data_IF_078005477021
#
_entry.id   IF_078005477021
#
_cell.length_a   1.000
_cell.length_b   1.000
_cell.length_c   1.000
_cell.angle_alpha   90.00
_cell.angle_beta   90.00
_cell.angle_gamma   90.00
#
_symmetry.space_group_name_H-M   'P 1'
#
loop_
_entity.id
_entity.type
_entity.pdbx_description
1 polymer ?
2 polymer ?
3 polymer ?
4 non-polymer ?
5 non-polymer ?
6 water ?
#
loop_
_entity_poly.entity_id
_entity_poly.type
_entity_poly.pdbx_seq_one_letter_code
_entity_poly.pdbx_strand_id
2 'polyribonucleotide' 'A(A2M)GCGCCAGAACU' ?
3 'polyribonucleotide' '(GTP)GCACCAUUGCACUCCGGUGCCAGUUGACGAGGUGGGGUUUAUCGAGAUUUCGGCGGAUGACUCCCGGUUGUUCAUCACAACCGCAAGCUUUUACUUAAAUCAUUAAGGUGACUUAGUGGACAAAGGUGAAAGUGUGAUGA' ?
#
# COMPACT_ATOMS: atom_id res chain seq x y z
N UNK A 1 -17.77 -12.19 69.34
CA UNK A 1 -17.53 -13.61 68.93
C UNK A 1 -16.92 -13.71 67.53
N UNK A 2 -16.82 -14.93 66.97
CA UNK A 2 -16.25 -15.14 65.64
C UNK A 2 -17.19 -14.71 64.53
N UNK A 3 -16.63 -14.31 63.38
CA UNK A 3 -17.41 -13.78 62.26
C UNK A 3 -16.79 -14.11 60.91
N UNK A 4 -17.60 -14.05 59.85
CA UNK A 4 -17.16 -14.25 58.47
C UNK A 4 -16.17 -13.17 58.05
N UNK A 5 -16.44 -11.95 58.49
CA UNK A 5 -15.64 -10.77 58.13
C UNK A 5 -14.66 -10.42 59.25
N UNK A 6 -13.40 -10.24 58.90
CA UNK A 6 -12.41 -9.75 59.85
C UNK A 6 -12.14 -8.25 59.69
N UNK A 7 -12.24 -7.53 60.79
CA UNK A 7 -11.91 -6.12 60.84
C UNK A 7 -10.40 -5.96 61.00
N UNK A 8 -9.77 -5.33 60.00
CA UNK A 8 -8.33 -5.08 60.05
C UNK A 8 -8.11 -3.58 60.22
N UNK A 9 -7.27 -3.21 61.18
CA UNK A 9 -6.86 -1.82 61.34
C UNK A 9 -5.34 -1.67 61.53
N UNK A 10 -4.91 -0.43 61.81
CA UNK A 10 -3.48 -0.07 61.88
C UNK A 10 -2.76 -0.26 60.54
N UNK A 11 -3.52 -0.11 59.45
CA UNK A 11 -2.97 -0.18 58.10
C UNK A 11 -2.43 1.17 57.68
N UNK A 12 -1.46 1.17 56.76
CA UNK A 12 -0.84 2.40 56.29
C UNK A 12 -1.82 3.23 55.45
N UNK A 13 -2.02 4.48 55.85
CA UNK A 13 -3.04 5.35 55.25
C UNK A 13 -2.59 5.96 53.92
N UNK A 14 -1.28 6.02 53.70
CA UNK A 14 -0.70 6.65 52.51
C UNK A 14 -0.95 5.88 51.21
N UNK A 15 -1.54 4.69 51.34
CA UNK A 15 -1.74 3.78 50.21
C UNK A 15 -3.17 3.90 49.65
N UNK A 16 -3.26 3.91 48.31
CA UNK A 16 -4.51 4.08 47.58
C UNK A 16 -5.52 2.96 47.85
N UNK A 17 -6.79 3.23 47.57
CA UNK A 17 -7.89 2.29 47.84
C UNK A 17 -7.77 0.99 47.05
N UNK A 18 -7.53 1.12 45.74
CA UNK A 18 -7.56 -0.01 44.82
C UNK A 18 -6.37 -0.95 44.97
N UNK A 19 -5.17 -0.39 45.09
CA UNK A 19 -3.96 -1.20 45.22
C UNK A 19 -3.85 -1.91 46.56
N UNK A 20 -4.55 -1.39 47.58
CA UNK A 20 -4.61 -2.03 48.88
C UNK A 20 -5.53 -3.25 48.83
N UNK A 21 -6.68 -3.09 48.17
CA UNK A 21 -7.64 -4.18 47.97
C UNK A 21 -6.99 -5.40 47.30
N UNK A 22 -6.00 -5.14 46.46
CA UNK A 22 -5.24 -6.20 45.79
C UNK A 22 -4.04 -6.65 46.62
N UNK A 23 -3.48 -5.73 47.39
CA UNK A 23 -2.32 -6.03 48.23
C UNK A 23 -2.64 -6.99 49.38
N UNK A 24 -3.86 -6.91 49.91
CA UNK A 24 -4.28 -7.84 50.95
C UNK A 24 -5.28 -8.90 50.47
N UNK A 25 -5.42 -8.98 49.15
CA UNK A 25 -6.02 -10.17 48.52
C UNK A 25 -4.86 -11.09 48.17
N UNK A 26 -3.66 -10.50 48.12
CA UNK A 26 -2.43 -11.21 47.83
C UNK A 26 -1.97 -12.09 48.99
N UNK A 27 -2.45 -11.76 50.20
CA UNK A 27 -2.05 -12.47 51.41
C UNK A 27 -3.19 -13.34 51.96
N UNK A 28 -4.39 -12.77 52.01
CA UNK A 28 -5.54 -13.44 52.62
C UNK A 28 -6.20 -14.49 51.71
N UNK A 29 -5.71 -14.63 50.49
CA UNK A 29 -6.20 -15.67 49.57
C UNK A 29 -5.82 -17.07 50.06
N UNK A 30 -4.72 -17.17 50.79
CA UNK A 30 -4.22 -18.41 51.38
C UNK A 30 -5.28 -19.15 52.22
N UNK A 31 -6.05 -18.39 53.00
CA UNK A 31 -6.93 -18.96 54.01
C UNK A 31 -8.26 -19.48 53.47
N UNK A 32 -8.68 -18.97 52.32
CA UNK A 32 -9.92 -19.41 51.69
C UNK A 32 -10.45 -18.47 50.63
N UNK A 33 -11.68 -18.73 50.19
CA UNK A 33 -12.33 -17.94 49.14
C UNK A 33 -12.82 -16.60 49.68
N UNK A 34 -12.32 -15.51 49.10
CA UNK A 34 -12.69 -14.16 49.49
C UNK A 34 -13.81 -13.64 48.57
N UNK A 35 -14.87 -13.13 49.17
CA UNK A 35 -16.03 -12.63 48.42
C UNK A 35 -15.83 -11.17 47.96
N UNK A 36 -15.59 -10.28 48.92
CA UNK A 36 -15.32 -8.87 48.62
C UNK A 36 -14.60 -8.17 49.77
N UNK A 37 -13.56 -7.41 49.42
CA UNK A 37 -12.84 -6.58 50.38
C UNK A 37 -13.37 -5.15 50.28
N UNK A 38 -13.80 -4.60 51.41
CA UNK A 38 -14.32 -3.23 51.46
C UNK A 38 -13.31 -2.28 52.11
N UNK A 39 -12.87 -1.30 51.34
CA UNK A 39 -11.86 -0.33 51.79
C UNK A 39 -12.31 1.10 51.48
N UNK A 40 -12.26 1.96 52.49
CA UNK A 40 -12.53 3.39 52.34
C UNK A 40 -11.30 4.19 52.75
N UNK A 41 -11.32 5.50 52.46
CA UNK A 41 -10.21 6.38 52.82
C UNK A 41 -10.72 7.64 53.55
N UNK A 42 -11.99 7.59 53.97
CA UNK A 42 -12.62 8.71 54.67
C UNK A 42 -12.04 8.91 56.08
N UNK A 43 -12.38 10.06 56.68
CA UNK A 43 -11.95 10.40 58.04
C UNK A 43 -12.24 9.28 59.05
N UNK A 44 -13.41 8.65 58.90
CA UNK A 44 -13.80 7.49 59.69
C UNK A 44 -12.96 6.25 59.38
N UNK A 45 -13.03 5.78 58.14
CA UNK A 45 -12.47 4.49 57.74
C UNK A 45 -11.07 4.58 57.13
N UNK A 46 -10.23 5.45 57.69
CA UNK A 46 -8.87 5.66 57.20
C UNK A 46 -7.86 4.73 57.87
N UNK A 47 -7.42 3.72 57.14
CA UNK A 47 -6.45 2.75 57.65
C UNK A 47 -7.06 1.50 58.24
N UNK A 48 -8.29 1.18 57.81
CA UNK A 48 -8.99 -0.03 58.24
C UNK A 48 -9.70 -0.73 57.08
N UNK A 49 -9.86 -2.05 57.19
CA UNK A 49 -10.46 -2.86 56.13
C UNK A 49 -11.41 -3.95 56.64
N UNK A 50 -12.27 -4.44 55.76
CA UNK A 50 -13.26 -5.48 56.08
C UNK A 50 -13.25 -6.61 55.05
N UNK A 51 -12.31 -7.53 55.19
CA UNK A 51 -12.20 -8.67 54.26
C UNK A 51 -13.27 -9.71 54.58
N UNK A 52 -14.05 -10.08 53.56
CA UNK A 52 -15.13 -11.04 53.72
C UNK A 52 -14.76 -12.40 53.13
N UNK A 53 -14.67 -13.41 54.00
CA UNK A 53 -14.43 -14.79 53.57
C UNK A 53 -15.76 -15.51 53.34
N UNK A 54 -15.71 -16.60 52.57
CA UNK A 54 -16.90 -17.41 52.32
C UNK A 54 -17.28 -18.17 53.59
N UNK A 55 -16.28 -18.74 54.26
CA UNK A 55 -16.49 -19.50 55.48
C UNK A 55 -15.80 -18.87 56.69
N UNK A 56 -16.39 -19.05 57.86
CA UNK A 56 -15.87 -18.49 59.12
C UNK A 56 -14.52 -19.10 59.49
N UNK A 57 -14.37 -20.40 59.24
CA UNK A 57 -13.15 -21.14 59.54
C UNK A 57 -11.90 -20.47 58.95
N UNK A 58 -12.04 -19.90 57.75
CA UNK A 58 -10.96 -19.20 57.06
C UNK A 58 -10.56 -17.91 57.78
N UNK A 59 -11.55 -17.20 58.31
CA UNK A 59 -11.34 -15.93 59.02
C UNK A 59 -10.59 -16.13 60.34
N UNK A 60 -10.76 -17.29 60.96
CA UNK A 60 -10.10 -17.62 62.21
C UNK A 60 -8.61 -17.89 61.97
N UNK A 61 -8.31 -18.67 60.94
CA UNK A 61 -6.93 -18.95 60.54
C UNK A 61 -6.19 -17.69 60.10
N UNK A 62 -6.94 -16.79 59.46
CA UNK A 62 -6.42 -15.48 59.04
C UNK A 62 -6.07 -14.60 60.22
N UNK A 63 -6.94 -14.60 61.23
CA UNK A 63 -6.73 -13.81 62.45
C UNK A 63 -5.55 -14.35 63.26
N UNK A 64 -5.43 -15.68 63.30
CA UNK A 64 -4.35 -16.35 64.02
C UNK A 64 -2.99 -16.14 63.38
N UNK A 65 -2.94 -16.22 62.04
CA UNK A 65 -1.68 -16.19 61.31
C UNK A 65 -1.20 -14.79 60.93
N UNK A 66 -2.14 -13.87 60.69
CA UNK A 66 -1.81 -12.53 60.21
C UNK A 66 -1.74 -11.46 61.30
N UNK A 67 -2.05 -11.84 62.53
CA UNK A 67 -1.96 -10.92 63.66
C UNK A 67 -0.54 -10.39 63.82
N UNK A 68 -0.41 -9.06 63.86
CA UNK A 68 0.88 -8.40 64.05
C UNK A 68 1.79 -8.42 62.82
N UNK A 69 1.25 -8.84 61.69
CA UNK A 69 2.03 -8.94 60.46
C UNK A 69 2.36 -7.57 59.86
N UNK A 70 3.65 -7.31 59.61
CA UNK A 70 4.09 -6.04 59.04
C UNK A 70 3.68 -5.91 57.57
N UNK A 71 2.81 -4.96 57.31
CA UNK A 71 2.21 -4.76 56.00
C UNK A 71 2.27 -3.26 55.68
N UNK A 72 3.07 -2.93 54.65
CA UNK A 72 3.46 -1.55 54.36
C UNK A 72 4.14 -0.90 55.57
N UNK A 73 5.14 -1.60 56.12
CA UNK A 73 5.92 -1.15 57.29
C UNK A 73 5.14 -1.10 58.62
N UNK A 74 3.84 -1.43 58.57
CA UNK A 74 2.98 -1.36 59.75
C UNK A 74 2.41 -2.73 60.13
N UNK A 75 2.60 -3.14 61.39
CA UNK A 75 2.03 -4.39 61.89
C UNK A 75 0.50 -4.34 61.96
N UNK A 76 -0.15 -5.27 61.26
CA UNK A 76 -1.62 -5.31 61.18
C UNK A 76 -2.27 -5.68 62.50
N UNK A 77 -3.48 -5.17 62.71
CA UNK A 77 -4.28 -5.50 63.88
C UNK A 77 -5.62 -6.05 63.43
N UNK A 78 -5.85 -7.33 63.67
CA UNK A 78 -7.05 -8.00 63.15
C UNK A 78 -8.00 -8.41 64.28
N UNK A 79 -9.25 -7.95 64.17
CA UNK A 79 -10.33 -8.35 65.06
C UNK A 79 -11.46 -8.94 64.22
N UNK A 80 -12.40 -9.61 64.87
CA UNK A 80 -13.64 -10.02 64.21
C UNK A 80 -14.56 -8.80 64.12
N UNK A 81 -15.32 -8.71 63.03
CA UNK A 81 -16.29 -7.63 62.86
C UNK A 81 -17.37 -7.71 63.93
N UNK A 82 -17.79 -6.56 64.44
CA UNK A 82 -18.80 -6.47 65.49
C UNK A 82 -20.16 -7.02 65.02
N UNK A 83 -20.51 -6.71 63.78
CA UNK A 83 -21.75 -7.19 63.17
C UNK A 83 -21.47 -7.85 61.82
N UNK A 84 -22.47 -8.57 61.30
CA UNK A 84 -22.36 -9.22 59.99
C UNK A 84 -22.50 -8.19 58.86
N UNK A 85 -21.69 -8.35 57.82
CA UNK A 85 -21.76 -7.47 56.66
C UNK A 85 -22.96 -7.82 55.80
N UNK A 86 -23.50 -6.81 55.10
CA UNK A 86 -24.75 -6.97 54.34
C UNK A 86 -24.60 -7.77 53.03
N UNK A 87 -23.60 -8.64 52.98
CA UNK A 87 -23.46 -9.58 51.87
C UNK A 87 -23.57 -11.03 52.33
N UNK A 88 -23.23 -11.27 53.60
CA UNK A 88 -23.39 -12.59 54.23
C UNK A 88 -24.85 -12.79 54.64
N UNK A 89 -25.52 -11.68 54.94
CA UNK A 89 -26.93 -11.69 55.35
C UNK A 89 -27.88 -12.35 54.34
N UNK A 90 -27.51 -12.27 53.06
CA UNK A 90 -28.31 -12.84 51.97
C UNK A 90 -28.37 -14.36 52.04
N UNK D 1 26.28 -17.75 47.44
CA UNK D 1 26.75 -16.53 48.15
C UNK D 1 25.62 -15.52 48.37
N UNK D 2 25.76 -14.63 49.38
CA UNK D 2 24.77 -13.59 49.66
C UNK D 2 24.85 -12.46 48.65
N UNK D 3 23.72 -11.79 48.42
CA UNK D 3 23.62 -10.75 47.40
C UNK D 3 22.62 -9.65 47.81
N UNK D 4 22.72 -8.50 47.16
CA UNK D 4 21.83 -7.37 47.42
C UNK D 4 20.41 -7.64 46.91
N UNK D 5 20.32 -8.45 45.87
CA UNK D 5 19.05 -8.79 45.23
C UNK D 5 18.65 -10.21 45.61
N UNK D 6 17.36 -10.42 45.86
CA UNK D 6 16.82 -11.78 46.04
C UNK D 6 16.00 -12.25 44.85
N UNK D 7 16.22 -13.51 44.47
CA UNK D 7 15.46 -14.17 43.41
C UNK D 7 14.28 -14.93 44.01
N UNK D 8 13.08 -14.42 43.80
CA UNK D 8 11.85 -15.10 44.21
C UNK D 8 11.28 -15.84 43.01
N UNK D 9 10.89 -17.10 43.21
CA UNK D 9 10.16 -17.84 42.18
C UNK D 9 8.95 -18.57 42.76
N UNK D 10 8.24 -19.32 41.91
CA UNK D 10 7.00 -20.00 42.29
C UNK D 10 5.83 -19.03 42.55
N UNK D 11 5.89 -17.86 41.93
CA UNK D 11 4.82 -16.86 42.04
C UNK D 11 3.63 -17.21 41.15
N UNK D 12 2.45 -16.72 41.53
CA UNK D 12 1.24 -16.91 40.74
C UNK D 12 1.30 -16.13 39.43
N UNK D 13 1.28 -16.87 38.32
CA UNK D 13 1.49 -16.30 36.98
C UNK D 13 0.26 -15.54 36.45
N UNK D 14 -0.89 -15.75 37.08
CA UNK D 14 -2.14 -15.12 36.65
C UNK D 14 -2.27 -13.64 37.03
N UNK D 15 -1.27 -13.13 37.74
CA UNK D 15 -1.31 -11.76 38.28
C UNK D 15 -0.50 -10.78 37.43
N UNK D 16 -1.11 -9.62 37.15
CA UNK D 16 -0.52 -8.60 36.28
C UNK D 16 0.79 -8.03 36.81
N UNK D 17 1.65 -7.61 35.88
CA UNK D 17 3.00 -7.13 36.16
C UNK D 17 3.05 -5.99 37.18
N UNK D 18 2.26 -4.95 36.96
CA UNK D 18 2.32 -3.74 37.77
C UNK D 18 1.81 -3.94 39.19
N UNK D 19 0.70 -4.67 39.33
CA UNK D 19 0.12 -4.92 40.65
C UNK D 19 0.93 -5.94 41.45
N UNK D 20 1.68 -6.79 40.76
CA UNK D 20 2.58 -7.74 41.40
C UNK D 20 3.81 -7.02 41.96
N UNK D 21 4.26 -5.99 41.25
CA UNK D 21 5.36 -5.14 41.72
C UNK D 21 5.02 -4.45 43.04
N UNK D 22 3.78 -3.98 43.16
CA UNK D 22 3.32 -3.26 44.33
C UNK D 22 2.96 -4.20 45.49
N UNK D 23 2.35 -5.34 45.17
CA UNK D 23 1.92 -6.31 46.18
C UNK D 23 3.07 -6.89 47.01
N UNK D 24 4.22 -7.07 46.39
CA UNK D 24 5.41 -7.52 47.12
C UNK D 24 6.38 -6.38 47.44
N UNK D 25 5.93 -5.14 47.24
CA UNK D 25 6.58 -3.99 47.83
C UNK D 25 5.86 -3.67 49.13
N UNK D 26 4.63 -4.18 49.25
CA UNK D 26 3.83 -4.05 50.47
C UNK D 26 4.49 -4.80 51.63
N UNK D 27 5.00 -5.99 51.34
CA UNK D 27 5.57 -6.86 52.37
C UNK D 27 7.08 -6.65 52.55
N UNK D 28 7.81 -6.60 51.44
CA UNK D 28 9.27 -6.50 51.50
C UNK D 28 9.79 -5.11 51.90
N UNK D 29 8.90 -4.13 52.01
CA UNK D 29 9.25 -2.79 52.47
C UNK D 29 9.71 -2.82 53.93
N UNK D 30 9.12 -3.74 54.69
CA UNK D 30 9.47 -3.98 56.10
C UNK D 30 10.98 -4.11 56.36
N UNK D 31 11.68 -4.80 55.46
CA UNK D 31 13.08 -5.18 55.69
C UNK D 31 14.09 -4.09 55.34
N UNK D 32 13.61 -2.99 54.75
CA UNK D 32 14.47 -1.86 54.43
C UNK D 32 14.11 -1.12 53.15
N UNK D 33 15.13 -0.49 52.56
CA UNK D 33 14.96 0.35 51.38
C UNK D 33 15.03 -0.47 50.09
N UNK D 34 13.96 -0.42 49.31
CA UNK D 34 13.89 -1.10 48.02
C UNK D 34 14.12 -0.09 46.90
N UNK D 35 15.08 -0.38 46.03
CA UNK D 35 15.41 0.50 44.92
C UNK D 35 14.43 0.32 43.76
N UNK D 36 14.31 -0.92 43.26
CA UNK D 36 13.38 -1.25 42.19
C UNK D 36 13.11 -2.76 42.14
N UNK D 37 11.89 -3.14 41.78
CA UNK D 37 11.51 -4.55 41.65
C UNK D 37 11.30 -4.92 40.18
N UNK D 38 12.12 -5.82 39.67
CA UNK D 38 12.06 -6.24 38.28
C UNK D 38 11.18 -7.48 38.08
N UNK D 39 10.10 -7.30 37.32
CA UNK D 39 9.16 -8.38 37.02
C UNK D 39 8.82 -8.39 35.53
N UNK D 40 8.99 -9.54 34.89
CA UNK D 40 8.58 -9.72 33.50
C UNK D 40 7.51 -10.82 33.39
N UNK D 41 6.84 -10.88 32.24
CA UNK D 41 5.80 -11.88 32.02
C UNK D 41 6.11 -12.77 30.81
N UNK D 42 7.36 -12.75 30.35
CA UNK D 42 7.81 -13.60 29.26
C UNK D 42 7.82 -15.07 29.67
N UNK D 43 7.96 -15.96 28.68
CA UNK D 43 8.00 -17.40 28.92
C UNK D 43 9.12 -17.79 29.90
N UNK D 44 10.27 -17.14 29.74
CA UNK D 44 11.43 -17.37 30.60
C UNK D 44 11.28 -16.76 32.00
N UNK D 45 10.71 -15.56 32.08
CA UNK D 45 10.67 -14.82 33.35
C UNK D 45 9.30 -14.86 34.04
N UNK D 46 8.52 -15.88 33.72
CA UNK D 46 7.18 -16.04 34.25
C UNK D 46 7.20 -16.57 35.69
N UNK D 47 6.37 -15.98 36.54
CA UNK D 47 6.21 -16.42 37.92
C UNK D 47 7.43 -16.24 38.81
N UNK D 48 8.24 -15.22 38.51
CA UNK D 48 9.44 -14.93 39.27
C UNK D 48 9.70 -13.43 39.35
N UNK D 49 10.36 -13.00 40.42
CA UNK D 49 10.66 -11.59 40.64
C UNK D 49 12.05 -11.38 41.22
N UNK D 50 12.64 -10.23 40.93
CA UNK D 50 13.90 -9.81 41.52
C UNK D 50 13.63 -8.56 42.36
N UNK D 51 13.90 -8.64 43.67
CA UNK D 51 13.74 -7.50 44.56
C UNK D 51 15.12 -6.98 44.97
N UNK D 52 15.40 -5.74 44.61
CA UNK D 52 16.68 -5.12 44.90
C UNK D 52 16.60 -4.28 46.17
N UNK D 53 17.38 -4.68 47.18
CA UNK D 53 17.50 -3.93 48.42
C UNK D 53 18.76 -3.08 48.41
N UNK D 54 18.70 -1.93 49.09
CA UNK D 54 19.82 -1.00 49.17
C UNK D 54 21.04 -1.60 49.87
N UNK D 55 20.78 -2.56 50.76
CA UNK D 55 21.82 -3.22 51.53
C UNK D 55 21.60 -4.73 51.62
N UNK D 56 22.70 -5.48 51.71
CA UNK D 56 22.67 -6.95 51.79
C UNK D 56 21.94 -7.45 53.03
N UNK D 57 22.10 -6.73 54.14
CA UNK D 57 21.45 -7.04 55.41
C UNK D 57 19.93 -7.16 55.26
N UNK D 58 19.35 -6.31 54.40
CA UNK D 58 17.92 -6.31 54.14
C UNK D 58 17.48 -7.54 53.34
N UNK D 59 18.34 -7.98 52.43
CA UNK D 59 18.06 -9.14 51.58
C UNK D 59 18.17 -10.46 52.36
N UNK D 60 19.14 -10.53 53.26
CA UNK D 60 19.35 -11.69 54.11
C UNK D 60 18.16 -11.90 55.05
N UNK D 61 17.68 -10.81 55.63
CA UNK D 61 16.54 -10.84 56.54
C UNK D 61 15.23 -11.24 55.86
N UNK D 62 15.04 -10.74 54.65
CA UNK D 62 13.85 -11.05 53.86
C UNK D 62 13.81 -12.53 53.44
N UNK D 63 14.98 -13.07 53.10
CA UNK D 63 15.12 -14.46 52.71
C UNK D 63 14.74 -15.41 53.85
N UNK D 64 15.15 -15.05 55.06
CA UNK D 64 14.93 -15.88 56.26
C UNK D 64 13.49 -15.83 56.76
N UNK D 65 12.87 -14.67 56.67
CA UNK D 65 11.54 -14.44 57.22
C UNK D 65 10.41 -14.84 56.27
N UNK D 66 10.59 -14.50 54.99
CA UNK D 66 9.52 -14.66 54.00
C UNK D 66 9.54 -15.99 53.26
N UNK D 67 10.51 -16.84 53.59
CA UNK D 67 10.65 -18.15 52.96
C UNK D 67 9.37 -18.96 53.09
N UNK D 68 8.92 -19.52 51.98
CA UNK D 68 7.72 -20.36 51.94
C UNK D 68 6.40 -19.67 52.22
N UNK D 69 6.43 -18.33 52.30
CA UNK D 69 5.25 -17.53 52.59
C UNK D 69 4.22 -17.60 51.46
N UNK D 70 3.01 -18.08 51.77
CA UNK D 70 1.95 -18.16 50.76
C UNK D 70 1.52 -16.78 50.29
N UNK D 71 1.64 -16.57 48.98
CA UNK D 71 1.43 -15.28 48.35
C UNK D 71 0.63 -15.51 47.07
N UNK D 72 -0.59 -14.97 47.04
CA UNK D 72 -1.57 -15.25 45.99
C UNK D 72 -1.86 -16.76 45.88
N UNK D 73 -2.15 -17.39 47.02
CA UNK D 73 -2.44 -18.83 47.11
C UNK D 73 -1.24 -19.77 46.91
N UNK D 74 -0.04 -19.21 46.78
CA UNK D 74 1.14 -20.02 46.50
C UNK D 74 2.36 -19.62 47.34
N UNK D 75 3.02 -20.62 47.97
CA UNK D 75 4.22 -20.38 48.77
C UNK D 75 5.40 -19.91 47.94
N UNK D 76 6.03 -18.82 48.39
CA UNK D 76 7.20 -18.24 47.71
C UNK D 76 8.42 -19.12 47.88
N UNK D 77 9.44 -18.87 47.05
CA UNK D 77 10.69 -19.59 47.13
C UNK D 77 11.84 -18.61 46.90
N UNK D 78 12.36 -18.07 48.00
CA UNK D 78 13.37 -17.00 47.93
C UNK D 78 14.80 -17.56 47.92
N UNK D 79 15.58 -17.08 46.96
CA UNK D 79 17.01 -17.37 46.89
C UNK D 79 17.77 -16.05 46.71
N UNK D 80 19.09 -16.10 46.85
CA UNK D 80 19.93 -14.98 46.45
C UNK D 80 20.11 -15.00 44.94
N UNK D 81 20.22 -13.83 44.34
CA UNK D 81 20.53 -13.72 42.92
C UNK D 81 21.93 -14.29 42.66
N UNK D 82 22.07 -15.06 41.59
CA UNK D 82 23.34 -15.69 41.24
C UNK D 82 24.39 -14.66 40.87
N UNK D 83 23.96 -13.58 40.20
CA UNK D 83 24.84 -12.48 39.82
C UNK D 83 24.25 -11.14 40.26
N UNK D 84 25.10 -10.10 40.24
CA UNK D 84 24.69 -8.75 40.64
C UNK D 84 23.85 -8.09 39.55
N UNK D 85 22.81 -7.38 39.99
CA UNK D 85 21.96 -6.60 39.08
C UNK D 85 22.74 -5.41 38.55
N UNK D 86 22.48 -5.02 37.30
CA UNK D 86 23.25 -3.95 36.65
C UNK D 86 22.92 -2.54 37.19
N UNK D 87 22.33 -2.49 38.37
CA UNK D 87 22.06 -1.22 39.06
C UNK D 87 22.95 -1.06 40.30
N UNK D 88 23.34 -2.20 40.89
CA UNK D 88 24.27 -2.21 42.03
C UNK D 88 25.70 -1.93 41.55
N UNK D 89 26.05 -2.48 40.39
CA UNK D 89 27.38 -2.32 39.80
C UNK D 89 27.76 -0.85 39.54
N UNK D 90 26.76 0.03 39.53
CA UNK D 90 26.98 1.47 39.39
C UNK D 90 27.51 2.09 40.69
N UNK G 1 -1.79 35.14 -44.72
CA UNK G 1 -0.35 35.22 -45.18
C UNK G 1 0.29 33.84 -45.34
N UNK G 2 1.22 33.71 -46.29
CA UNK G 2 1.93 32.45 -46.58
C UNK G 2 2.87 32.01 -45.44
N UNK G 3 3.09 30.70 -45.35
CA UNK G 3 3.87 30.09 -44.27
C UNK G 3 4.63 28.86 -44.76
N UNK G 4 5.74 28.54 -44.09
CA UNK G 4 6.52 27.33 -44.39
C UNK G 4 5.73 26.07 -44.07
N UNK G 5 4.86 26.19 -43.07
CA UNK G 5 4.02 25.09 -42.62
C UNK G 5 2.61 25.24 -43.18
N UNK G 6 2.04 24.14 -43.68
CA UNK G 6 0.62 24.13 -44.04
C UNK G 6 -0.21 23.37 -43.01
N UNK G 7 -1.31 23.99 -42.59
CA UNK G 7 -2.23 23.35 -41.66
C UNK G 7 -3.30 22.57 -42.42
N UNK G 8 -3.19 21.25 -42.36
CA UNK G 8 -4.16 20.36 -42.99
C UNK G 8 -5.12 19.88 -41.91
N UNK G 9 -6.42 19.97 -42.19
CA UNK G 9 -7.44 19.37 -41.33
C UNK G 9 -8.49 18.61 -42.14
N UNK G 10 -9.58 18.23 -41.47
CA UNK G 10 -10.61 17.35 -42.05
C UNK G 10 -10.01 16.02 -42.54
N UNK G 11 -9.06 15.50 -41.77
CA UNK G 11 -8.46 14.19 -42.02
C UNK G 11 -9.23 13.11 -41.29
N UNK G 12 -9.14 11.87 -41.77
CA UNK G 12 -9.79 10.74 -41.12
C UNK G 12 -9.17 10.47 -39.75
N UNK G 13 -10.04 10.34 -38.75
CA UNK G 13 -9.61 10.21 -37.36
C UNK G 13 -9.32 8.75 -36.95
N UNK G 14 -9.88 7.80 -37.69
CA UNK G 14 -9.74 6.38 -37.38
C UNK G 14 -8.38 5.77 -37.82
N UNK G 15 -7.44 6.63 -38.20
CA UNK G 15 -6.13 6.19 -38.67
C UNK G 15 -5.02 6.52 -37.65
N UNK G 16 -4.11 5.57 -37.45
CA UNK G 16 -3.03 5.69 -36.48
C UNK G 16 -2.05 6.81 -36.80
N UNK G 17 -1.52 7.43 -35.74
CA UNK G 17 -0.59 8.56 -35.84
C UNK G 17 0.60 8.30 -36.77
N UNK G 18 1.24 7.15 -36.58
CA UNK G 18 2.48 6.84 -37.29
C UNK G 18 2.26 6.59 -38.79
N UNK G 19 1.25 5.78 -39.12
CA UNK G 19 0.91 5.46 -40.50
C UNK G 19 0.34 6.66 -41.26
N UNK G 20 -0.27 7.58 -40.52
CA UNK G 20 -0.82 8.81 -41.08
C UNK G 20 0.31 9.76 -41.52
N UNK G 21 1.38 9.80 -40.72
CA UNK G 21 2.57 10.59 -41.05
C UNK G 21 3.23 10.10 -42.34
N UNK G 22 3.25 8.78 -42.52
CA UNK G 22 3.88 8.14 -43.66
C UNK G 22 3.03 8.20 -44.93
N UNK G 23 1.71 8.11 -44.76
CA UNK G 23 0.77 8.17 -45.88
C UNK G 23 0.75 9.54 -46.56
N UNK G 24 0.90 10.60 -45.78
CA UNK G 24 0.92 11.96 -46.32
C UNK G 24 2.33 12.55 -46.44
N UNK G 25 3.34 11.70 -46.28
CA UNK G 25 4.71 12.05 -46.71
C UNK G 25 4.90 11.49 -48.11
N UNK G 26 4.11 10.48 -48.45
CA UNK G 26 4.12 9.84 -49.77
C UNK G 26 3.68 10.79 -50.86
N UNK G 27 2.71 11.65 -50.54
CA UNK G 27 2.09 12.53 -51.52
C UNK G 27 2.69 13.94 -51.51
N UNK G 28 3.04 14.43 -50.33
CA UNK G 28 3.58 15.78 -50.18
C UNK G 28 5.07 15.91 -50.50
N UNK G 29 5.74 14.77 -50.73
CA UNK G 29 7.15 14.78 -51.14
C UNK G 29 7.35 15.32 -52.56
N UNK G 30 6.27 15.35 -53.32
CA UNK G 30 6.25 15.90 -54.69
C UNK G 30 6.64 17.38 -54.77
N UNK G 31 6.20 18.16 -53.79
CA UNK G 31 6.31 19.61 -53.83
C UNK G 31 7.65 20.15 -53.33
N UNK G 32 8.23 19.49 -52.33
CA UNK G 32 9.52 19.91 -51.78
C UNK G 32 10.04 19.04 -50.65
N UNK G 33 11.13 19.50 -50.03
CA UNK G 33 11.77 18.79 -48.93
C UNK G 33 10.99 19.00 -47.64
N UNK G 34 10.43 17.92 -47.10
CA UNK G 34 9.68 17.96 -45.85
C UNK G 34 10.61 17.70 -44.67
N UNK G 35 10.64 18.64 -43.73
CA UNK G 35 11.46 18.51 -42.53
C UNK G 35 10.83 17.54 -41.54
N UNK G 36 9.60 17.85 -41.11
CA UNK G 36 8.83 16.96 -40.24
C UNK G 36 7.32 17.12 -40.45
N UNK G 37 6.57 16.11 -40.01
CA UNK G 37 5.11 16.17 -39.98
C UNK G 37 4.65 15.87 -38.56
N UNK G 38 3.93 16.82 -37.96
CA UNK G 38 3.44 16.67 -36.59
C UNK G 38 1.96 16.29 -36.57
N UNK G 39 1.67 15.11 -36.03
CA UNK G 39 0.29 14.63 -35.91
C UNK G 39 0.00 14.16 -34.48
N UNK G 40 -1.06 14.70 -33.90
CA UNK G 40 -1.52 14.27 -32.57
C UNK G 40 -2.91 13.63 -32.70
N UNK G 41 -3.33 12.94 -31.64
CA UNK G 41 -4.62 12.26 -31.64
C UNK G 41 -5.54 12.72 -30.51
N UNK G 42 -5.09 13.72 -29.75
CA UNK G 42 -5.87 14.31 -28.66
C UNK G 42 -7.16 14.95 -29.17
N UNK G 43 -8.07 15.28 -28.25
CA UNK G 43 -9.35 15.91 -28.61
C UNK G 43 -9.17 17.20 -29.42
N UNK G 44 -8.17 17.99 -29.04
CA UNK G 44 -7.86 19.24 -29.73
C UNK G 44 -7.23 19.02 -31.11
N UNK G 45 -6.20 18.18 -31.17
CA UNK G 45 -5.43 18.01 -32.41
C UNK G 45 -5.80 16.77 -33.22
N UNK G 46 -7.07 16.37 -33.12
CA UNK G 46 -7.60 15.23 -33.86
C UNK G 46 -7.94 15.60 -35.29
N UNK G 47 -7.62 14.70 -36.22
CA UNK G 47 -7.95 14.86 -37.63
C UNK G 47 -7.23 15.99 -38.36
N UNK G 48 -6.06 16.36 -37.87
CA UNK G 48 -5.29 17.47 -38.44
C UNK G 48 -3.78 17.22 -38.40
N UNK G 49 -3.07 17.73 -39.42
CA UNK G 49 -1.63 17.54 -39.54
C UNK G 49 -0.90 18.81 -39.96
N UNK G 50 0.26 19.04 -39.36
CA UNK G 50 1.13 20.15 -39.73
C UNK G 50 2.32 19.63 -40.53
N UNK G 51 2.36 19.98 -41.81
CA UNK G 51 3.47 19.55 -42.67
C UNK G 51 4.44 20.71 -42.87
N UNK G 52 5.68 20.51 -42.46
CA UNK G 52 6.71 21.54 -42.51
C UNK G 52 7.64 21.34 -43.72
N UNK G 53 7.51 22.25 -44.69
CA UNK G 53 8.41 22.27 -45.84
C UNK G 53 9.64 23.14 -45.55
N UNK G 54 10.75 22.80 -46.17
CA UNK G 54 11.99 23.57 -46.03
C UNK G 54 11.86 24.95 -46.65
N UNK G 55 11.16 25.03 -47.78
CA UNK G 55 10.94 26.29 -48.49
C UNK G 55 9.45 26.61 -48.61
N UNK G 56 9.14 27.91 -48.65
CA UNK G 56 7.76 28.40 -48.69
C UNK G 56 7.08 28.09 -50.03
N UNK G 57 7.86 28.17 -51.12
CA UNK G 57 7.35 27.94 -52.47
C UNK G 57 6.76 26.54 -52.66
N UNK G 58 7.26 25.57 -51.89
CA UNK G 58 6.73 24.21 -51.91
C UNK G 58 5.36 24.14 -51.22
N UNK G 59 5.21 24.90 -50.13
CA UNK G 59 3.98 24.93 -49.34
C UNK G 59 2.82 25.60 -50.10
N UNK G 60 3.17 26.56 -50.96
CA UNK G 60 2.19 27.27 -51.77
C UNK G 60 1.64 26.35 -52.87
N UNK G 61 2.55 25.64 -53.55
CA UNK G 61 2.18 24.69 -54.59
C UNK G 61 1.35 23.53 -54.04
N UNK G 62 1.70 23.09 -52.82
CA UNK G 62 0.96 22.03 -52.13
C UNK G 62 -0.45 22.48 -51.76
N UNK G 63 -0.58 23.69 -51.23
CA UNK G 63 -1.87 24.26 -50.87
C UNK G 63 -2.78 24.38 -52.11
N UNK G 64 -2.20 24.79 -53.23
CA UNK G 64 -2.92 24.93 -54.49
C UNK G 64 -3.41 23.59 -55.04
N UNK G 65 -2.49 22.62 -55.11
CA UNK G 65 -2.77 21.35 -55.76
C UNK G 65 -3.60 20.38 -54.90
N UNK G 66 -3.28 20.31 -53.62
CA UNK G 66 -3.87 19.31 -52.73
C UNK G 66 -5.21 19.71 -52.11
N UNK G 67 -5.66 20.93 -52.37
CA UNK G 67 -6.92 21.44 -51.82
C UNK G 67 -8.12 20.58 -52.24
N UNK G 68 -8.77 19.96 -51.26
CA UNK G 68 -9.96 19.14 -51.50
C UNK G 68 -9.65 17.73 -52.01
N UNK G 69 -8.40 17.31 -51.85
CA UNK G 69 -7.95 15.99 -52.27
C UNK G 69 -8.49 14.89 -51.35
N UNK G 70 -9.24 13.93 -51.91
CA UNK G 70 -9.77 12.81 -51.11
C UNK G 70 -8.67 11.91 -50.57
N UNK G 71 -8.58 11.87 -49.25
CA UNK G 71 -7.53 11.17 -48.53
C UNK G 71 -8.19 10.36 -47.41
N UNK G 72 -8.18 9.04 -47.54
CA UNK G 72 -8.93 8.13 -46.67
C UNK G 72 -10.44 8.44 -46.66
N UNK G 73 -11.00 8.62 -47.85
CA UNK G 73 -12.44 8.88 -48.06
C UNK G 73 -12.92 10.28 -47.61
N UNK G 74 -11.99 11.18 -47.32
CA UNK G 74 -12.32 12.53 -46.84
C UNK G 74 -11.49 13.62 -47.54
N UNK G 75 -12.17 14.66 -48.06
CA UNK G 75 -11.46 15.77 -48.72
C UNK G 75 -10.68 16.64 -47.74
N UNK G 76 -9.40 16.82 -48.01
CA UNK G 76 -8.50 17.59 -47.13
C UNK G 76 -8.80 19.08 -47.18
N UNK G 77 -8.54 19.77 -46.07
CA UNK G 77 -8.66 21.22 -46.01
C UNK G 77 -7.30 21.82 -45.65
N UNK G 78 -6.65 22.44 -46.63
CA UNK G 78 -5.31 22.99 -46.43
C UNK G 78 -5.33 24.51 -46.33
N UNK G 79 -4.80 25.02 -45.23
CA UNK G 79 -4.59 26.44 -45.01
C UNK G 79 -3.11 26.66 -44.67
N UNK G 80 -2.69 27.91 -44.58
CA UNK G 80 -1.37 28.22 -44.04
C UNK G 80 -1.44 28.24 -42.52
N UNK G 81 -0.34 27.85 -41.88
CA UNK G 81 -0.24 27.89 -40.42
C UNK G 81 -0.28 29.34 -39.94
N UNK G 82 -1.08 29.60 -38.90
CA UNK G 82 -1.26 30.94 -38.36
C UNK G 82 0.04 31.51 -37.81
N UNK G 83 0.78 30.69 -37.06
CA UNK G 83 2.08 31.06 -36.51
C UNK G 83 3.15 30.09 -36.99
N UNK G 84 4.41 30.53 -36.94
CA UNK G 84 5.53 29.70 -37.37
C UNK G 84 5.82 28.58 -36.37
N UNK G 85 6.21 27.43 -36.89
CA UNK G 85 6.63 26.29 -36.06
C UNK G 85 7.97 26.60 -35.43
N UNK G 86 8.20 26.09 -34.21
CA UNK G 86 9.42 26.37 -33.47
C UNK G 86 10.64 25.59 -33.97
N UNK G 87 10.61 25.21 -35.24
CA UNK G 87 11.76 24.60 -35.92
C UNK G 87 12.28 25.52 -37.04
N UNK G 88 11.37 26.27 -37.67
CA UNK G 88 11.73 27.27 -38.68
C UNK G 88 12.38 28.48 -38.00
N UNK G 89 11.94 28.78 -36.78
CA UNK G 89 12.48 29.88 -35.99
C UNK G 89 13.97 29.73 -35.67
N UNK G 90 14.44 28.49 -35.63
CA UNK G 90 15.86 28.19 -35.38
C UNK G 90 16.71 28.42 -36.63
N UNK J 1 -7.51 -5.91 -72.58
CA UNK J 1 -8.63 -4.94 -72.40
C UNK J 1 -8.75 -4.50 -70.93
N UNK J 2 -9.97 -4.08 -70.51
CA UNK J 2 -10.22 -3.64 -69.14
C UNK J 2 -10.26 -4.80 -68.15
N UNK J 3 -9.92 -4.50 -66.89
CA UNK J 3 -9.88 -5.52 -65.83
C UNK J 3 -10.26 -4.92 -64.48
N UNK J 4 -10.71 -5.79 -63.57
CA UNK J 4 -11.07 -5.42 -62.20
C UNK J 4 -9.86 -4.94 -61.41
N UNK J 5 -8.71 -5.57 -61.67
CA UNK J 5 -7.47 -5.26 -60.98
C UNK J 5 -6.58 -4.39 -61.85
N UNK J 6 -6.02 -3.33 -61.27
CA UNK J 6 -5.01 -2.54 -61.96
C UNK J 6 -3.60 -2.95 -61.57
N UNK J 7 -2.73 -3.05 -62.57
CA UNK J 7 -1.32 -3.31 -62.35
C UNK J 7 -0.58 -1.98 -62.30
N UNK J 8 -0.12 -1.63 -61.10
CA UNK J 8 0.64 -0.39 -60.89
C UNK J 8 2.11 -0.73 -60.78
N UNK J 9 2.95 -0.02 -61.55
CA UNK J 9 4.40 -0.18 -61.43
C UNK J 9 5.16 1.15 -61.34
N UNK J 10 6.48 1.08 -61.50
CA UNK J 10 7.39 2.21 -61.28
C UNK J 10 7.38 2.74 -59.84
N UNK J 11 6.96 1.88 -58.91
CA UNK J 11 6.87 2.24 -57.49
C UNK J 11 8.25 2.27 -56.84
N UNK J 12 8.35 3.02 -55.74
CA UNK J 12 9.60 3.15 -55.00
C UNK J 12 9.88 1.88 -54.20
N UNK J 13 11.08 1.33 -54.41
CA UNK J 13 11.48 0.04 -53.83
C UNK J 13 11.94 0.13 -52.37
N UNK J 14 12.16 1.36 -51.89
CA UNK J 14 12.65 1.60 -50.54
C UNK J 14 11.58 1.45 -49.46
N UNK J 15 10.33 1.29 -49.88
CA UNK J 15 9.17 1.29 -48.98
C UNK J 15 8.75 -0.14 -48.61
N UNK J 16 8.40 -0.33 -47.33
CA UNK J 16 8.00 -1.64 -46.80
C UNK J 16 6.64 -2.09 -47.33
N UNK J 17 6.40 -3.40 -47.30
CA UNK J 17 5.19 -4.00 -47.86
C UNK J 17 3.89 -3.50 -47.21
N UNK J 18 3.85 -3.52 -45.88
CA UNK J 18 2.61 -3.27 -45.15
C UNK J 18 2.16 -1.81 -45.17
N UNK J 19 3.12 -0.88 -45.10
CA UNK J 19 2.81 0.55 -45.13
C UNK J 19 2.48 1.04 -46.54
N UNK J 20 2.97 0.33 -47.54
CA UNK J 20 2.63 0.60 -48.94
C UNK J 20 1.22 0.11 -49.24
N UNK J 21 0.86 -1.05 -48.68
CA UNK J 21 -0.49 -1.57 -48.76
C UNK J 21 -1.50 -0.57 -48.22
N UNK J 22 -1.06 0.23 -47.26
CA UNK J 22 -1.91 1.25 -46.64
C UNK J 22 -1.82 2.60 -47.36
N UNK J 23 -0.60 2.99 -47.75
CA UNK J 23 -0.37 4.28 -48.41
C UNK J 23 -1.14 4.46 -49.72
N UNK J 24 -1.31 3.37 -50.47
CA UNK J 24 -2.12 3.42 -51.69
C UNK J 24 -3.50 2.78 -51.51
N UNK J 25 -3.90 2.61 -50.25
CA UNK J 25 -5.29 2.38 -49.90
C UNK J 25 -5.86 3.71 -49.39
N UNK J 26 -4.96 4.65 -49.12
CA UNK J 26 -5.31 5.99 -48.69
C UNK J 26 -5.84 6.82 -49.85
N UNK J 27 -5.26 6.62 -51.03
CA UNK J 27 -5.62 7.38 -52.22
C UNK J 27 -6.70 6.68 -53.03
N UNK J 28 -6.49 5.39 -53.29
CA UNK J 28 -7.37 4.63 -54.19
C UNK J 28 -8.76 4.33 -53.63
N UNK J 29 -8.95 4.52 -52.33
CA UNK J 29 -10.29 4.37 -51.71
C UNK J 29 -11.30 5.42 -52.21
N UNK J 30 -10.78 6.47 -52.86
CA UNK J 30 -11.58 7.51 -53.49
C UNK J 30 -12.47 6.98 -54.63
N UNK J 31 -11.92 6.01 -55.37
CA UNK J 31 -12.55 5.52 -56.60
C UNK J 31 -13.59 4.42 -56.38
N UNK J 32 -13.43 3.64 -55.32
CA UNK J 32 -14.38 2.58 -54.99
C UNK J 32 -13.95 1.65 -53.89
N UNK J 33 -14.68 0.53 -53.76
CA UNK J 33 -14.43 -0.48 -52.76
C UNK J 33 -13.20 -1.33 -53.11
N UNK J 34 -12.22 -1.34 -52.22
CA UNK J 34 -10.99 -2.12 -52.41
C UNK J 34 -11.06 -3.43 -51.64
N UNK J 35 -10.96 -4.54 -52.36
CA UNK J 35 -11.00 -5.87 -51.76
C UNK J 35 -9.68 -6.23 -51.07
N UNK J 36 -8.61 -6.35 -51.87
CA UNK J 36 -7.27 -6.65 -51.34
C UNK J 36 -6.18 -6.12 -52.26
N UNK J 37 -5.19 -5.46 -51.67
CA UNK J 37 -4.00 -5.01 -52.38
C UNK J 37 -2.88 -6.03 -52.16
N UNK J 38 -2.31 -6.53 -53.26
CA UNK J 38 -1.29 -7.57 -53.20
C UNK J 38 0.09 -7.03 -53.58
N UNK J 39 0.99 -6.99 -52.61
CA UNK J 39 2.33 -6.43 -52.80
C UNK J 39 3.41 -7.43 -52.39
N UNK J 40 4.40 -7.62 -53.26
CA UNK J 40 5.57 -8.45 -52.97
C UNK J 40 6.84 -7.62 -53.15
N UNK J 41 7.91 -8.03 -52.47
CA UNK J 41 9.19 -7.31 -52.54
C UNK J 41 10.27 -8.15 -53.23
N UNK J 42 9.87 -9.29 -53.78
CA UNK J 42 10.78 -10.20 -54.49
C UNK J 42 11.38 -9.56 -55.74
N UNK J 43 12.48 -10.12 -56.22
CA UNK J 43 13.18 -9.64 -57.42
C UNK J 43 12.22 -9.38 -58.59
N UNK J 44 11.29 -10.31 -58.81
CA UNK J 44 10.27 -10.19 -59.86
C UNK J 44 9.28 -9.05 -59.58
N UNK J 45 8.57 -9.14 -58.46
CA UNK J 45 7.44 -8.25 -58.17
C UNK J 45 7.81 -6.97 -57.42
N UNK J 46 9.08 -6.58 -57.55
CA UNK J 46 9.62 -5.38 -56.90
C UNK J 46 9.13 -4.11 -57.58
N UNK J 47 8.62 -3.18 -56.78
CA UNK J 47 8.15 -1.89 -57.27
C UNK J 47 6.89 -1.95 -58.12
N UNK J 48 6.02 -2.91 -57.80
CA UNK J 48 4.73 -3.07 -58.50
C UNK J 48 3.65 -3.63 -57.59
N UNK J 49 2.40 -3.22 -57.84
CA UNK J 49 1.28 -3.61 -56.99
C UNK J 49 0.03 -4.01 -57.79
N UNK J 50 -0.88 -4.73 -57.14
CA UNK J 50 -2.12 -5.20 -57.76
C UNK J 50 -3.31 -4.80 -56.91
N UNK J 51 -3.93 -3.67 -57.25
CA UNK J 51 -5.10 -3.19 -56.50
C UNK J 51 -6.38 -3.75 -57.10
N UNK J 52 -7.11 -4.51 -56.30
CA UNK J 52 -8.37 -5.12 -56.72
C UNK J 52 -9.57 -4.27 -56.28
N UNK J 53 -10.33 -3.77 -57.26
CA UNK J 53 -11.57 -3.04 -56.99
C UNK J 53 -12.78 -3.95 -57.19
N UNK J 54 -13.80 -3.74 -56.36
CA UNK J 54 -15.03 -4.53 -56.41
C UNK J 54 -15.68 -4.47 -57.79
N UNK J 55 -15.72 -3.27 -58.39
CA UNK J 55 -16.30 -3.10 -59.71
C UNK J 55 -15.31 -2.47 -60.70
N UNK J 56 -15.44 -2.87 -61.97
CA UNK J 56 -14.54 -2.45 -63.06
C UNK J 56 -14.60 -0.93 -63.30
N UNK J 57 -15.73 -0.33 -62.94
CA UNK J 57 -15.97 1.10 -63.13
C UNK J 57 -14.99 1.97 -62.32
N UNK J 58 -14.54 1.46 -61.17
CA UNK J 58 -13.57 2.16 -60.33
C UNK J 58 -12.16 2.07 -60.88
N UNK J 59 -11.82 0.90 -61.46
CA UNK J 59 -10.48 0.63 -61.98
C UNK J 59 -10.09 1.57 -63.13
N UNK J 60 -11.04 1.81 -64.03
CA UNK J 60 -10.85 2.70 -65.17
C UNK J 60 -10.64 4.15 -64.71
N UNK J 61 -11.47 4.61 -63.77
CA UNK J 61 -11.34 5.95 -63.21
C UNK J 61 -10.04 6.17 -62.46
N UNK J 62 -9.58 5.13 -61.76
CA UNK J 62 -8.29 5.14 -61.08
C UNK J 62 -7.13 5.13 -62.08
N UNK J 63 -7.29 4.40 -63.17
CA UNK J 63 -6.30 4.35 -64.26
C UNK J 63 -6.21 5.70 -64.97
N UNK J 64 -7.36 6.37 -65.10
CA UNK J 64 -7.45 7.68 -65.75
C UNK J 64 -6.78 8.78 -64.93
N UNK J 65 -7.16 8.88 -63.65
CA UNK J 65 -6.70 9.97 -62.80
C UNK J 65 -5.28 9.79 -62.27
N UNK J 66 -4.97 8.58 -61.80
CA UNK J 66 -3.75 8.35 -61.05
C UNK J 66 -2.50 8.08 -61.91
N UNK J 67 -2.69 8.02 -63.23
CA UNK J 67 -1.57 7.82 -64.14
C UNK J 67 -0.53 8.93 -63.98
N UNK J 68 0.70 8.53 -63.69
CA UNK J 68 1.81 9.47 -63.53
C UNK J 68 1.85 10.20 -62.20
N UNK J 69 1.01 9.75 -61.26
CA UNK J 69 0.90 10.37 -59.95
C UNK J 69 2.19 10.22 -59.15
N UNK J 70 2.80 11.35 -58.75
CA UNK J 70 4.01 11.31 -57.93
C UNK J 70 3.73 10.69 -56.56
N UNK J 71 4.38 9.56 -56.31
CA UNK J 71 4.13 8.74 -55.14
C UNK J 71 5.48 8.26 -54.61
N UNK J 72 5.86 8.78 -53.44
CA UNK J 72 7.21 8.59 -52.88
C UNK J 72 8.28 9.08 -53.86
N UNK J 73 8.10 10.30 -54.36
CA UNK J 73 9.01 10.96 -55.33
C UNK J 73 9.14 10.23 -56.69
N UNK J 74 8.17 9.37 -57.00
CA UNK J 74 8.16 8.61 -58.25
C UNK J 74 6.77 8.56 -58.88
N UNK J 75 6.67 8.94 -60.17
CA UNK J 75 5.39 8.89 -60.89
C UNK J 75 4.96 7.45 -61.17
N UNK J 76 3.72 7.12 -60.83
CA UNK J 76 3.18 5.77 -61.00
C UNK J 76 2.90 5.44 -62.46
N UNK J 77 2.76 4.15 -62.75
CA UNK J 77 2.38 3.68 -64.08
C UNK J 77 1.29 2.64 -63.92
N UNK J 78 0.12 2.91 -64.48
CA UNK J 78 -1.06 2.06 -64.25
C UNK J 78 -1.58 1.44 -65.54
N UNK J 79 -1.80 0.12 -65.50
CA UNK J 79 -2.45 -0.64 -66.57
C UNK J 79 -3.54 -1.50 -65.96
N UNK J 80 -4.35 -2.14 -66.80
CA UNK J 80 -5.26 -3.19 -66.34
C UNK J 80 -4.50 -4.51 -66.22
N UNK J 81 -5.05 -5.46 -65.48
CA UNK J 81 -4.46 -6.78 -65.37
C UNK J 81 -4.71 -7.60 -66.64
N UNK J 82 -3.68 -8.33 -67.07
CA UNK J 82 -3.75 -9.16 -68.27
C UNK J 82 -4.71 -10.34 -68.07
N UNK J 83 -4.61 -10.98 -66.91
CA UNK J 83 -5.49 -12.10 -66.55
C UNK J 83 -6.17 -11.85 -65.20
N UNK J 84 -7.35 -12.44 -65.03
CA UNK J 84 -8.14 -12.28 -63.80
C UNK J 84 -7.43 -12.80 -62.57
N UNK J 85 -7.60 -12.11 -61.44
CA UNK J 85 -7.06 -12.54 -60.16
C UNK J 85 -7.88 -13.72 -59.62
N UNK J 86 -7.25 -14.51 -58.76
CA UNK J 86 -7.87 -15.73 -58.22
C UNK J 86 -8.84 -15.44 -57.06
N UNK J 87 -9.49 -14.28 -57.10
CA UNK J 87 -10.53 -13.90 -56.13
C UNK J 87 -11.78 -13.37 -56.83
N UNK J 88 -11.62 -12.91 -58.07
CA UNK J 88 -12.75 -12.49 -58.91
C UNK J 88 -13.38 -13.72 -59.58
N UNK J 89 -12.59 -14.78 -59.74
CA UNK J 89 -13.04 -16.03 -60.35
C UNK J 89 -14.19 -16.69 -59.59
N UNK J 90 -14.22 -16.51 -58.27
CA UNK J 90 -15.28 -17.05 -57.42
C UNK J 90 -16.63 -16.35 -57.65
#
# INVERSE_FOLDING_TARGET
RPNHTIYINNLNEKIKKDELKKSLHAIFSRFGQILDILVSRSLKMRGQAFVIFKEVSSATNALRSMQGFPFYDKPMRIQYAKTDSDIIAK
RPNHTIYINNLNEKIKKDELKKSLHAIFSRFGQILDILVSRSLKMRGQAFVIFKEVSSATNALRSMQGFPFYDKPMRIQYAKTDSDIIAK
RPNHTIYINNLNEKIKKDELKKSLHAIFSRFGQILDILVSRSLKMRGQAFVIFKEVSSATNALRSMQGFPFYDKPMRIQYAKTDSDIIAK
RPNHTIYINNLNEKIKKDELKKSLHAIFSRFGQILDILVSRSLKMRGQAFVIFKEVSSATNALRSMQGFPFYDKPMRIQYAKTDSDIIAK
#
